data_IF_390855347077
#
_entry.id   IF_390855347077
#
_cell.length_a   1.000
_cell.length_b   1.000
_cell.length_c   1.000
_cell.angle_alpha   90.00
_cell.angle_beta   90.00
_cell.angle_gamma   90.00
#
_symmetry.space_group_name_H-M   'P 1'
#
loop_
_entity.id
_entity.type
_entity.pdbx_description
1 polymer ?
#
# COMPACT_ATOMS: atom_id res chain seq x y z
N UNK A 1 24.49 -9.29 0.30
CA UNK A 1 25.26 -7.78 0.04
C UNK A 1 26.43 -7.68 -0.01
N UNK A 2 27.46 -7.18 -0.20
CA UNK A 2 28.67 -7.03 -0.43
C UNK A 2 28.73 -6.22 1.04
N UNK A 3 29.96 -6.57 2.02
CA UNK A 3 29.80 -5.42 3.30
C UNK A 3 31.04 -4.80 2.66
N UNK A 4 30.75 -3.03 2.79
CA UNK A 4 32.04 -2.44 2.47
C UNK A 4 32.24 -1.87 3.97
N UNK A 5 33.28 -2.28 4.59
CA UNK A 5 33.79 -2.34 5.95
C UNK A 5 35.10 -0.61 5.35
N UNK A 6 34.52 0.51 6.00
CA UNK A 6 35.07 1.76 5.99
C UNK A 6 36.34 1.92 7.58
N UNK A 7 37.20 1.93 7.23
CA UNK A 7 38.51 2.20 7.86
C UNK A 7 39.08 3.64 7.60
N UNK A 8 39.32 3.88 8.84
CA UNK A 8 40.38 5.20 8.73
C UNK A 8 41.36 5.41 8.35
N UNK A 9 41.50 6.27 7.50
CA UNK A 9 43.66 6.26 6.69
C UNK A 9 44.19 6.18 7.80
N UNK A 10 45.19 4.97 7.44
CA UNK A 10 46.28 5.24 8.21
C UNK A 10 47.51 5.15 7.62
N UNK A 11 47.42 5.73 6.15
CA UNK A 11 48.67 5.72 5.32
C UNK A 11 49.21 3.89 4.99
N UNK A 12 48.73 2.77 5.77
CA UNK A 12 49.24 1.33 4.97
C UNK A 12 47.86 1.02 3.63
N UNK A 13 46.81 1.89 3.73
CA UNK A 13 45.91 1.22 2.61
C UNK A 13 46.56 1.81 0.81
N UNK A 14 46.73 0.58 0.09
CA UNK A 14 47.21 0.93 -0.81
C UNK A 14 45.83 0.93 -2.02
N UNK A 15 45.28 1.91 -2.33
CA UNK A 15 43.73 2.19 -3.20
C UNK A 15 43.83 2.19 -4.13
N UNK A 16 45.40 2.14 -5.06
CA UNK A 16 45.55 2.35 -6.34
C UNK A 16 46.38 1.25 -6.83
N UNK A 17 46.38 0.12 -6.18
CA UNK A 17 47.01 -1.35 -6.55
C UNK A 17 48.36 -0.70 -7.14
N UNK A 18 48.46 -1.58 -8.54
CA UNK A 18 49.78 -1.69 -9.30
C UNK A 18 49.66 -0.73 -10.58
N UNK A 19 48.65 0.18 -10.41
CA UNK A 19 48.27 0.96 -11.55
C UNK A 19 49.06 2.28 -11.19
N UNK A 20 49.66 2.52 -10.43
CA UNK A 20 50.77 3.46 -10.49
C UNK A 20 51.71 4.15 -11.22
N UNK A 21 51.72 3.00 -12.20
CA UNK A 21 52.92 3.36 -13.30
C UNK A 21 52.13 3.95 -14.52
N UNK A 22 51.00 3.82 -14.66
CA UNK A 22 50.35 4.27 -15.91
C UNK A 22 49.61 5.59 -15.37
N UNK A 23 49.30 5.54 -14.00
CA UNK A 23 49.10 6.88 -13.50
C UNK A 23 49.90 7.90 -13.48
N UNK A 24 50.92 7.87 -13.39
CA UNK A 24 52.38 8.22 -13.56
C UNK A 24 52.75 8.95 -14.97
N UNK A 25 52.38 7.60 -16.25
CA UNK A 25 52.71 7.89 -17.46
C UNK A 25 51.25 9.24 -18.19
N UNK A 26 50.53 8.73 -17.58
CA UNK A 26 49.40 9.79 -18.32
C UNK A 26 49.19 11.19 -17.31
N UNK A 27 49.99 11.32 -16.27
CA UNK A 27 50.07 12.25 -15.34
C UNK A 27 51.59 12.76 -16.14
N UNK A 28 52.25 12.41 -16.73
CA UNK A 28 53.61 12.67 -17.10
C UNK A 28 53.48 13.31 -18.42
N UNK A 29 52.55 13.04 -19.21
CA UNK A 29 52.12 13.46 -20.61
C UNK A 29 51.29 15.31 -19.82
N UNK A 30 50.74 14.92 -19.70
CA UNK A 30 49.90 16.58 -19.42
C UNK A 30 50.80 17.13 -18.48
N UNK A 31 51.81 16.81 -17.71
CA UNK A 31 52.61 17.72 -17.00
C UNK A 31 53.96 18.24 -17.76
N UNK A 32 54.27 17.23 -18.95
CA UNK A 32 54.82 18.40 -19.59
C UNK A 32 54.48 19.00 -20.74
N UNK A 33 53.39 18.77 -21.26
CA UNK A 33 52.62 19.68 -22.00
C UNK A 33 52.18 21.30 -21.26
N UNK A 34 51.71 20.97 -20.04
CA UNK A 34 51.21 22.12 -19.30
C UNK A 34 52.14 22.84 -18.19
N UNK A 35 53.10 21.70 -17.20
CA UNK A 35 54.30 22.33 -16.39
C UNK A 35 53.37 22.58 -14.73
N UNK A 36 51.98 21.55 -14.94
CA UNK A 36 51.39 21.83 -13.55
C UNK A 36 50.66 20.83 -12.82
N UNK A 37 51.04 19.60 -11.94
CA UNK A 37 50.52 18.42 -11.67
C UNK A 37 48.82 18.54 -11.56
N UNK A 38 48.87 19.55 -10.88
CA UNK A 38 47.33 19.88 -10.14
C UNK A 38 46.51 20.00 -11.06
N UNK A 39 47.07 20.45 -12.02
CA UNK A 39 46.11 20.62 -13.53
C UNK A 39 45.70 19.20 -13.96
N UNK A 40 46.67 18.69 -14.03
CA UNK A 40 46.55 17.16 -15.05
C UNK A 40 45.51 16.28 -14.01
N UNK A 41 45.86 16.09 -12.24
CA UNK A 41 45.15 15.26 -11.75
C UNK A 41 43.81 16.14 -11.48
N UNK A 42 43.12 17.41 -11.83
CA UNK A 42 41.68 17.63 -11.87
C UNK A 42 41.14 17.83 -13.24
N UNK A 43 41.88 17.45 -14.22
CA UNK A 43 41.48 16.89 -15.32
C UNK A 43 41.31 15.52 -15.40
N UNK A 44 41.93 14.95 -14.84
CA UNK A 44 41.83 13.48 -14.98
C UNK A 44 40.51 13.03 -14.05
N UNK A 45 40.32 13.66 -12.71
CA UNK A 45 38.96 13.86 -12.08
C UNK A 45 37.89 14.02 -12.91
N UNK A 46 38.14 15.21 -13.35
CA UNK A 46 36.93 15.77 -14.54
C UNK A 46 36.32 14.67 -15.35
N UNK A 47 37.90 14.23 -16.28
CA UNK A 47 37.10 13.72 -17.58
C UNK A 47 37.13 12.16 -17.53
N UNK A 48 37.54 11.20 -16.16
CA UNK A 48 38.03 9.67 -16.02
C UNK A 48 39.16 9.68 -17.24
N UNK A 49 39.49 8.09 -16.64
CA UNK A 49 40.74 7.85 -17.15
C UNK A 49 40.67 6.20 -17.28
N UNK A 50 41.31 5.36 -18.42
CA UNK A 50 41.10 4.43 -18.85
C UNK A 50 42.47 3.52 -17.82
N UNK A 51 41.49 2.56 -17.15
CA UNK A 51 42.31 1.12 -15.91
C UNK A 51 42.94 0.61 -16.76
N UNK A 52 44.03 -0.57 -16.59
CA UNK A 52 44.73 -1.51 -17.42
C UNK A 52 44.08 -2.83 -18.09
N UNK A 53 42.92 -3.14 -17.43
CA UNK A 53 41.98 -3.77 -18.35
C UNK A 53 41.40 -3.22 -19.41
N UNK A 54 41.47 -1.72 -19.66
CA UNK A 54 40.57 -1.08 -20.93
C UNK A 54 39.68 -0.40 -20.50
N UNK A 55 38.95 -0.84 -19.12
CA UNK A 55 38.07 0.02 -18.32
C UNK A 55 38.15 1.25 -17.88
N UNK A 56 37.02 2.27 -18.61
CA UNK A 56 36.59 3.11 -18.76
C UNK A 56 36.34 3.67 -16.86
N UNK A 57 37.10 4.51 -16.16
CA UNK A 57 36.74 4.80 -14.79
C UNK A 57 35.47 6.10 -14.89
N UNK A 58 34.69 6.31 -14.76
CA UNK A 58 33.52 7.28 -14.55
C UNK A 58 34.56 9.21 -13.90
N UNK A 59 34.51 10.00 -14.64
CA UNK A 59 34.75 11.35 -13.89
C UNK A 59 33.62 11.86 -13.08
N UNK A 60 34.47 12.76 -12.47
CA UNK A 60 33.16 13.33 -11.79
C UNK A 60 32.26 14.28 -12.44
N UNK A 61 31.90 14.52 -13.90
CA UNK A 61 30.96 14.85 -14.36
C UNK A 61 29.78 13.67 -14.89
N UNK A 62 30.59 12.44 -14.99
CA UNK A 62 29.60 11.75 -15.46
C UNK A 62 29.12 10.84 -14.37
N UNK A 63 29.69 11.16 -13.35
CA UNK A 63 29.84 10.35 -11.64
C UNK A 63 28.43 11.14 -10.98
N UNK A 64 28.41 12.41 -11.37
CA UNK A 64 27.62 13.55 -10.80
C UNK A 64 26.07 13.63 -11.84
N UNK A 65 26.29 13.10 -13.20
CA UNK A 65 25.15 12.75 -14.19
C UNK A 65 24.49 11.07 -13.75
N UNK A 66 24.93 10.64 -13.43
CA UNK A 66 24.41 9.40 -12.92
C UNK A 66 23.55 9.51 -11.70
N UNK A 67 24.39 10.39 -10.88
CA UNK A 67 23.81 10.34 -9.81
C UNK A 67 22.34 11.19 -9.93
N UNK A 68 22.17 12.51 -10.52
CA UNK A 68 21.38 12.99 -11.34
C UNK A 68 20.48 12.31 -11.84
N UNK A 69 20.53 11.33 -12.96
CA UNK A 69 19.84 9.79 -13.32
C UNK A 69 19.36 9.16 -11.98
N UNK A 70 19.88 8.83 -10.98
CA UNK A 70 19.35 7.64 -9.85
C UNK A 70 18.62 8.87 -8.95
N UNK A 71 18.91 10.28 -8.65
CA UNK A 71 17.94 10.43 -7.72
C UNK A 71 16.65 10.92 -8.44
N UNK A 72 16.81 11.26 -10.27
CA UNK A 72 15.16 11.67 -11.07
C UNK A 72 14.87 10.03 -10.51
N UNK A 73 15.23 9.10 -11.06
CA UNK A 73 14.80 7.65 -10.62
C UNK A 73 13.81 7.24 -9.28
N UNK A 74 14.91 8.20 -8.43
CA UNK A 74 14.39 7.64 -7.22
C UNK A 74 13.15 8.90 -7.03
N UNK A 75 13.15 9.93 -7.64
CA UNK A 75 12.20 10.67 -7.59
C UNK A 75 11.07 10.53 -8.14
N UNK A 76 10.84 9.91 -9.35
CA UNK A 76 10.09 8.87 -9.75
C UNK A 76 9.37 8.02 -9.19
N UNK A 77 9.65 7.01 -8.59
CA UNK A 77 9.65 5.71 -8.00
C UNK A 77 8.74 6.63 -6.32
N UNK A 78 9.10 8.07 -6.23
CA UNK A 78 8.08 8.65 -5.35
C UNK A 78 7.15 9.22 -5.53
N UNK A 79 6.57 8.85 -6.75
CA UNK A 79 5.20 9.83 -7.48
C UNK A 79 3.84 9.68 -6.44
N UNK A 80 4.09 9.12 -4.93
CA UNK A 80 3.00 9.58 -3.94
C UNK A 80 2.53 10.62 -3.81
N UNK A 81 3.83 11.90 -3.72
CA UNK A 81 3.55 13.13 -3.60
C UNK A 81 2.46 13.79 -4.68
N UNK A 82 2.52 13.23 -6.11
CA UNK A 82 1.60 14.16 -7.04
C UNK A 82 0.13 13.62 -6.84
N UNK A 83 0.74 11.70 -6.45
CA UNK A 83 -0.88 11.38 -6.06
C UNK A 83 -1.84 11.73 -5.15
N UNK A 84 -0.64 12.35 -4.21
CA UNK A 84 -1.56 12.95 -2.86
C UNK A 84 -1.85 14.36 -2.86
N UNK A 85 -0.86 14.91 -3.68
CA UNK A 85 -1.17 16.23 -4.38
C UNK A 85 -2.83 16.40 -4.99
N UNK A 86 -3.23 15.03 -5.72
CA UNK A 86 -4.34 15.29 -6.96
C UNK A 86 -5.39 14.83 -5.83
N UNK A 87 -5.20 14.02 -5.01
CA UNK A 87 -5.95 13.60 -4.17
C UNK A 87 -6.51 14.71 -2.80
N UNK A 88 -5.82 15.44 -2.51
CA UNK A 88 -6.11 17.12 -1.62
C UNK A 88 -6.71 17.18 -2.92
N UNK A 89 -6.31 17.76 -3.58
CA UNK A 89 -7.25 18.78 -4.85
C UNK A 89 -8.42 17.96 -4.98
N UNK A 90 -8.57 16.75 -5.24
CA UNK A 90 -9.87 16.31 -5.47
C UNK A 90 -11.21 16.22 -4.11
N UNK A 91 -10.43 16.00 -2.83
CA UNK A 91 -10.97 15.96 -1.98
C UNK A 91 -11.73 17.94 -1.24
N UNK A 92 -10.69 18.65 -2.07
CA UNK A 92 -11.39 19.91 -1.31
C UNK A 92 -12.35 20.43 -2.43
N UNK A 93 -12.10 19.61 -3.78
CA UNK A 93 -13.21 20.08 -4.53
C UNK A 93 -14.30 19.34 -3.85
N UNK A 94 -14.39 17.76 -3.40
CA UNK A 94 -15.79 17.47 -2.80
C UNK A 94 -16.26 18.16 -1.40
N UNK A 95 -15.61 18.86 -0.83
CA UNK A 95 -15.63 19.74 0.24
C UNK A 95 -16.03 21.23 -0.14
N UNK A 96 -15.49 22.13 -1.17
CA UNK A 96 -16.26 22.71 -1.70
C UNK A 96 -17.46 22.71 -2.54
N UNK A 97 -17.75 21.76 -3.05
CA UNK A 97 -19.28 21.32 -3.57
C UNK A 97 -20.08 20.97 -2.34
N UNK A 98 -19.75 20.38 -1.29
CA UNK A 98 -21.03 20.22 -0.39
C UNK A 98 -20.75 21.68 0.63
N UNK A 99 -19.96 22.39 0.81
CA UNK A 99 -20.12 24.07 1.44
C UNK A 99 -20.97 24.56 0.52
N UNK A 100 -20.93 24.76 -0.95
CA UNK A 100 -21.86 25.24 -1.59
C UNK A 100 -23.17 24.70 -2.12
N UNK A 101 -23.32 23.54 -1.65
CA UNK A 101 -24.70 22.93 -2.02
C UNK A 101 -25.40 23.10 -0.41
N UNK A 102 -24.76 22.81 0.76
CA UNK A 102 -25.28 23.78 2.42
C UNK A 102 -26.11 25.19 1.89
N UNK A 103 -24.82 25.68 1.52
CA UNK A 103 -25.73 27.28 1.22
C UNK A 103 -26.43 28.15 0.51
N UNK A 104 -26.26 26.72 -0.95
CA UNK A 104 -27.47 26.55 -1.62
C UNK A 104 -29.14 26.39 -1.06
N UNK A 105 -29.19 24.99 -0.33
CA UNK A 105 -30.24 24.56 0.19
C UNK A 105 -30.33 25.59 1.41
N UNK A 106 -30.04 26.12 1.93
CA UNK A 106 -30.46 26.71 2.86
C UNK A 106 -30.91 28.37 2.54
N UNK A 107 -30.51 28.56 1.52
CA UNK A 107 -30.58 29.84 0.98
C UNK A 107 -32.61 30.05 0.03
N UNK A 108 -32.29 28.47 -0.53
CA UNK A 108 -33.43 28.06 -1.73
C UNK A 108 -34.44 28.09 -0.62
N UNK A 109 -34.34 27.32 0.45
CA UNK A 109 -35.32 27.56 1.50
C UNK A 109 -36.07 28.84 2.87
N UNK A 110 -35.07 29.82 2.41
CA UNK A 110 -35.14 31.12 3.07
C UNK A 110 -36.15 31.85 2.34
N UNK A 111 -35.77 31.88 1.01
CA UNK A 111 -36.41 32.57 -0.28
C UNK A 111 -37.73 32.12 -0.14
N UNK A 112 -38.12 30.60 -0.34
CA UNK A 112 -39.65 29.88 -0.30
C UNK A 112 -40.22 30.76 0.90
N UNK A 113 -39.51 30.78 2.49
CA UNK A 113 -40.40 31.07 3.28
C UNK A 113 -40.80 32.55 3.43
N UNK A 114 -39.50 33.32 2.54
CA UNK A 114 -40.22 34.76 2.40
C UNK A 114 -41.53 35.43 1.13
N UNK A 115 -41.39 34.05 0.34
CA UNK A 115 -42.67 33.82 -0.86
C UNK A 115 -43.58 33.54 -0.20
N UNK A 116 -44.08 32.63 0.46
CA UNK A 116 -45.51 32.05 1.10
C UNK A 116 -45.47 33.27 2.45
N UNK A 117 -44.68 33.96 2.51
CA UNK A 117 -45.40 34.78 3.76
C UNK A 117 -46.00 34.22 5.10
N UNK A 118 -46.69 35.09 5.94
CA UNK A 118 -47.24 34.82 7.10
C UNK A 118 -47.97 33.57 7.37
N UNK A 119 -48.28 32.98 6.54
CA UNK A 119 -49.77 31.68 6.15
C UNK A 119 -48.98 30.22 6.31
N UNK A 120 -47.11 30.53 7.05
CA UNK A 120 -45.99 29.48 6.80
C UNK A 120 -45.57 29.21 8.23
N UNK A 121 -46.18 29.64 8.88
CA UNK A 121 -46.25 28.50 10.32
C UNK A 121 -45.51 27.22 10.55
N UNK A 122 -46.51 26.57 9.61
CA UNK A 122 -45.89 24.57 9.59
C UNK A 122 -44.46 24.74 8.46
N UNK A 123 -44.07 25.37 8.03
CA UNK A 123 -42.26 25.52 7.27
C UNK A 123 -41.20 25.99 8.23
N UNK A 124 -41.94 26.97 9.35
CA UNK A 124 -40.37 27.15 10.37
C UNK A 124 -40.02 26.34 10.91
N UNK A 125 -40.48 25.26 11.34
CA UNK A 125 -39.64 24.05 12.55
C UNK A 125 -39.28 23.38 11.55
N UNK A 126 -39.47 22.45 10.13
CA UNK A 126 -38.23 22.07 9.05
C UNK A 126 -37.60 22.92 8.74
N UNK A 127 -37.33 24.56 8.42
CA UNK A 127 -36.23 25.33 8.76
C UNK A 127 -35.38 25.34 9.27
N UNK A 128 -35.83 25.42 10.69
CA UNK A 128 -35.24 25.22 12.37
C UNK A 128 -34.09 24.54 12.09
N UNK A 129 -34.82 23.08 11.88
CA UNK A 129 -33.54 21.76 11.43
C UNK A 129 -33.37 22.16 10.29
N UNK A 130 -33.53 21.90 9.07
CA UNK A 130 -32.07 22.59 7.82
C UNK A 130 -31.40 23.61 8.35
N UNK A 131 -31.91 24.86 9.22
CA UNK A 131 -30.33 25.99 9.29
C UNK A 131 -29.18 24.89 10.11
N UNK A 132 -30.00 24.57 11.56
CA UNK A 132 -29.59 23.30 12.99
C UNK A 132 -28.61 22.44 11.84
N UNK A 133 -29.01 21.25 10.96
CA UNK A 133 -27.97 20.73 10.19
C UNK A 133 -27.59 21.03 9.53
N UNK A 134 -27.22 22.20 9.04
CA UNK A 134 -26.35 22.83 8.05
C UNK A 134 -25.34 23.39 8.94
N UNK A 135 -25.50 23.83 9.85
CA UNK A 135 -24.22 24.71 10.92
C UNK A 135 -23.48 23.13 11.42
N UNK A 136 -24.39 22.13 11.30
CA UNK A 136 -23.71 21.10 12.46
C UNK A 136 -22.73 20.60 11.23
N UNK A 137 -23.52 20.66 9.90
CA UNK A 137 -21.88 20.22 8.65
C UNK A 137 -20.85 21.22 8.52
N UNK A 138 -21.45 22.15 8.40
CA UNK A 138 -20.45 23.08 8.49
C UNK A 138 -19.35 23.19 9.58
N UNK A 139 -19.62 23.10 10.70
CA UNK A 139 -18.48 23.12 11.78
C UNK A 139 -17.89 21.59 11.75
N UNK A 140 -18.82 20.26 11.41
CA UNK A 140 -17.57 19.10 10.73
C UNK A 140 -16.86 19.52 9.99
N UNK A 141 -17.25 19.71 8.77
CA UNK A 141 -16.39 20.02 7.32
C UNK A 141 -14.72 21.43 7.93
N UNK A 142 -15.26 22.11 9.07
CA UNK A 142 -14.28 23.26 9.24
C UNK A 142 -13.31 22.43 10.48
N UNK A 143 -13.66 21.01 11.20
CA UNK A 143 -12.73 20.47 12.04
C UNK A 143 -11.99 19.28 11.01
N UNK A 144 -12.47 19.20 9.76
CA UNK A 144 -11.53 18.23 9.32
C UNK A 144 -9.73 17.85 9.07
N UNK A 145 -9.48 16.88 9.24
CA UNK A 145 -8.00 16.73 9.43
C UNK A 145 -7.06 17.41 8.60
N UNK A 146 -5.74 17.96 8.95
CA UNK A 146 -5.45 18.48 7.60
C UNK A 146 -4.58 17.35 6.66
N UNK A 147 -4.79 16.05 7.04
CA UNK A 147 -4.19 14.93 6.45
C UNK A 147 -4.99 14.73 5.59
N UNK A 148 -5.27 14.08 4.19
CA UNK A 148 -6.15 13.43 3.37
C UNK A 148 -6.60 11.90 3.35
N UNK A 149 -6.28 11.08 4.22
CA UNK A 149 -6.49 10.21 4.68
C UNK A 149 -7.58 10.30 6.21
N UNK A 150 -7.10 11.25 7.05
CA UNK A 150 -8.03 11.54 8.29
C UNK A 150 -9.34 12.12 7.94
N UNK A 151 -9.03 13.12 6.45
CA UNK A 151 -10.57 13.70 6.08
C UNK A 151 -10.90 12.66 5.52
N UNK A 152 -10.55 11.90 4.62
CA UNK A 152 -11.53 10.72 4.11
C UNK A 152 -12.34 9.73 4.96
N UNK A 153 -11.52 9.48 6.29
CA UNK A 153 -12.33 8.57 6.95
C UNK A 153 -13.62 9.81 7.69
N UNK A 154 -13.32 10.54 7.98
CA UNK A 154 -14.55 11.84 8.42
C UNK A 154 -15.31 11.48 7.84
N UNK A 155 -14.94 11.91 6.28
CA UNK A 155 -16.01 12.33 5.50
C UNK A 155 -17.03 10.66 5.04
N UNK A 156 -16.38 9.66 5.12
CA UNK A 156 -16.83 8.08 5.02
C UNK A 156 -18.12 7.98 5.94
N UNK A 157 -18.07 8.99 6.80
CA UNK A 157 -18.96 8.43 7.53
C UNK A 157 -19.86 9.54 7.71
N UNK A 158 -19.67 10.91 6.96
CA UNK A 158 -20.42 11.95 7.05
C UNK A 158 -21.94 11.73 6.38
N UNK A 159 -22.95 12.17 6.52
CA UNK A 159 -23.76 12.75 5.99
C UNK A 159 -23.93 13.64 5.05
N UNK A 160 -23.75 14.03 3.40
CA UNK A 160 -24.06 14.49 2.72
C UNK A 160 -25.18 15.58 2.62
N UNK A 161 -25.29 16.70 2.60
CA UNK A 161 -26.45 16.93 2.21
C UNK A 161 -26.57 16.50 0.55
N UNK A 162 -25.70 18.16 0.17
CA UNK A 162 -25.61 17.59 -1.04
C UNK A 162 -25.11 16.24 -1.85
N UNK A 163 -26.08 15.95 -2.86
CA UNK A 163 -26.35 14.76 -4.02
C UNK A 163 -24.95 14.61 -4.74
N UNK A 164 -24.39 16.19 -5.03
CA UNK A 164 -23.41 16.21 -6.45
C UNK A 164 -21.59 15.87 -5.45
N UNK A 165 -22.21 16.75 -4.16
CA UNK A 165 -21.06 16.19 -3.17
C UNK A 165 -20.75 14.54 -3.06
N UNK A 166 -21.92 14.38 -3.01
CA UNK A 166 -22.04 12.94 -2.43
C UNK A 166 -21.24 11.73 -3.60
N UNK A 167 -21.58 12.00 -4.87
CA UNK A 167 -21.04 11.74 -5.69
C UNK A 167 -20.03 11.47 -6.09
N UNK A 168 -19.22 13.16 -6.12
CA UNK A 168 -17.70 13.81 -5.98
C UNK A 168 -17.12 12.41 -5.22
N UNK A 169 -17.24 12.14 -4.24
CA UNK A 169 -16.76 11.04 -2.95
C UNK A 169 -16.80 10.25 -3.40
N UNK A 170 -18.25 9.55 -4.03
CA UNK A 170 -17.82 7.91 -4.35
C UNK A 170 -17.04 7.78 -5.39
N UNK A 171 -16.56 8.85 -6.50
CA UNK A 171 -16.12 8.26 -7.53
C UNK A 171 -14.89 8.91 -7.15
N UNK A 172 -14.23 9.55 -6.57
CA UNK A 172 -12.90 9.44 -5.24
C UNK A 172 -12.55 8.31 -5.15
N UNK A 173 -13.17 7.58 -3.83
CA UNK A 173 -13.04 6.29 -3.30
C UNK A 173 -13.06 4.93 -4.01
N UNK A 174 -13.56 5.21 -5.28
CA UNK A 174 -13.06 4.33 -6.15
C UNK A 174 -11.93 4.42 -7.19
N UNK A 175 -12.02 5.81 -7.35
CA UNK A 175 -10.76 5.81 -8.05
C UNK A 175 -9.68 5.81 -7.46
N UNK A 176 -9.53 5.80 -5.93
CA UNK A 176 -8.51 5.64 -5.01
C UNK A 176 -8.41 3.78 -4.48
N UNK A 177 -9.99 3.48 -4.28
CA UNK A 177 -9.68 1.99 -4.51
C UNK A 177 -8.77 0.99 -5.58
N UNK A 178 -8.91 1.60 -6.62
CA UNK A 178 -8.71 1.49 -7.73
C UNK A 178 -7.07 1.10 -8.34
N UNK A 179 -6.68 2.63 -7.77
CA UNK A 179 -5.32 2.84 -7.62
C UNK A 179 -4.39 2.05 -6.33
N UNK A 180 -4.92 1.56 -5.49
CA UNK A 180 -4.24 1.23 -4.22
C UNK A 180 -4.68 -0.55 -4.79
N UNK A 181 -5.27 -0.99 -5.19
CA UNK A 181 -5.41 -2.51 -5.93
C UNK A 181 -4.78 -2.43 -6.99
N UNK A 182 -4.24 -1.61 -7.90
CA UNK A 182 -2.93 -1.91 -8.54
C UNK A 182 -1.64 -2.05 -8.31
N UNK A 183 -1.51 -1.02 -7.06
CA UNK A 183 -0.31 -0.70 -6.63
C UNK A 183 0.03 -2.21 -5.92
N UNK A 184 -0.84 -2.35 -5.04
CA UNK A 184 -0.72 -4.06 -4.45
C UNK A 184 -0.36 -5.23 -5.17
N UNK A 185 -1.34 -5.05 -6.69
CA UNK A 185 -0.90 -6.25 -7.10
C UNK A 185 0.45 -5.97 -7.93
N UNK A 186 1.01 -4.75 -8.61
CA UNK A 186 1.89 -4.71 -8.96
C UNK A 186 3.17 -4.78 -7.91
N UNK A 187 2.98 -5.03 -6.59
CA UNK A 187 3.53 -5.43 -5.29
C UNK A 187 3.50 -6.96 -5.26
N UNK A 188 2.67 -7.76 -5.05
CA UNK A 188 2.38 -8.61 -5.38
C UNK A 188 3.33 -9.61 -6.29
N UNK A 189 3.13 -9.27 -7.65
CA UNK A 189 3.95 -9.81 -9.14
C UNK A 189 5.35 -9.98 -8.93
N UNK A 190 5.61 -8.89 -8.04
CA UNK A 190 7.06 -8.93 -7.78
C UNK A 190 7.61 -9.54 -6.67
N UNK A 191 7.00 -9.71 -5.51
CA UNK A 191 6.78 -10.70 -4.79
C UNK A 191 7.15 -12.26 -5.09
N UNK A 192 5.92 -12.78 -5.80
CA UNK A 192 5.81 -13.69 -6.31
C UNK A 192 6.92 -14.21 -7.07
N UNK A 193 7.46 -13.39 -7.83
CA UNK A 193 8.32 -13.38 -8.98
C UNK A 193 9.96 -13.47 -7.88
N UNK A 194 10.02 -13.48 -6.01
CA UNK A 194 11.16 -13.00 -5.72
C UNK A 194 10.74 -15.15 -4.66
N UNK A 195 9.93 -15.09 -4.77
CA UNK A 195 9.51 -16.59 -3.90
C UNK A 195 10.79 -17.69 -4.60
N UNK A 196 11.05 -18.23 -3.57
CA UNK A 196 11.64 -19.14 -4.20
C UNK A 196 11.12 -20.83 -4.60
N UNK A 197 11.35 -21.92 -4.82
CA UNK A 197 10.28 -23.24 -5.20
C UNK A 197 10.61 -24.06 -3.58
N UNK A 198 11.83 -23.24 -3.03
CA UNK A 198 12.13 -23.99 -1.29
C UNK A 198 11.03 -23.75 -0.64
N UNK A 199 10.86 -22.36 -0.88
CA UNK A 199 10.06 -21.23 0.22
C UNK A 199 8.40 -21.83 -0.26
N UNK A 200 8.01 -22.18 -1.16
CA UNK A 200 6.50 -22.70 -1.71
C UNK A 200 6.59 -24.43 -1.03
N UNK A 201 7.60 -24.85 -0.79
CA UNK A 201 7.25 -26.12 -0.46
C UNK A 201 7.17 -26.04 1.05
N UNK A 202 7.81 -25.82 1.79
CA UNK A 202 8.18 -24.90 2.92
C UNK A 202 6.69 -24.60 3.79
N UNK A 203 6.19 -23.79 2.97
CA UNK A 203 4.73 -23.17 3.21
C UNK A 203 3.84 -24.66 3.03
N UNK A 204 3.84 -25.09 1.64
CA UNK A 204 2.86 -26.49 1.79
C UNK A 204 2.99 -27.40 2.63
N UNK A 205 3.72 -27.73 3.08
CA UNK A 205 4.28 -28.69 4.24
C UNK A 205 3.61 -27.84 5.73
N UNK A 206 3.39 -26.42 5.69
CA UNK A 206 3.14 -25.90 6.73
C UNK A 206 1.50 -26.31 6.84
N UNK A 207 1.00 -25.58 5.65
CA UNK A 207 -0.77 -25.63 5.61
C UNK A 207 -0.85 -27.27 5.38
N UNK A 208 -0.27 -27.93 5.04
CA UNK A 208 -0.53 -29.48 5.38
C UNK A 208 -0.82 -30.01 6.71
N UNK A 209 0.20 -29.54 7.79
CA UNK A 209 0.82 -29.84 9.01
C UNK A 209 -0.56 -29.52 9.89
N UNK A 210 -1.25 -27.74 9.21
CA UNK A 210 -2.30 -27.10 9.81
C UNK A 210 -3.69 -28.01 9.69
N UNK A 211 -3.75 -28.64 7.94
CA UNK A 211 -4.86 -29.14 8.03
C UNK A 211 -5.23 -30.54 9.24
N UNK A 212 -3.85 -31.36 8.97
CA UNK A 212 -4.12 -32.30 10.34
C UNK A 212 -4.31 -32.19 11.23
N UNK A 213 -3.64 -30.79 11.86
CA UNK A 213 -4.51 -30.67 13.68
C UNK A 213 -5.74 -30.08 13.23
N UNK A 214 -6.23 -29.33 12.53
CA UNK A 214 -7.63 -29.24 11.96
C UNK A 214 -8.43 -30.41 12.13
N UNK A 215 -7.88 -31.55 11.31
CA UNK A 215 -8.94 -32.87 11.14
C UNK A 215 -9.03 -33.71 12.41
N UNK A 216 -7.44 -33.74 13.41
CA UNK A 216 -7.15 -34.23 14.93
C UNK A 216 -9.07 -33.20 15.18
N UNK A 217 -8.80 -32.30 15.59
CA UNK A 217 -9.97 -31.68 16.42
C UNK A 217 -10.97 -32.06 16.28
N UNK A 218 -11.29 -31.86 14.60
CA UNK A 218 -12.43 -32.40 13.83
C UNK A 218 -13.42 -34.00 14.55
N UNK A 219 -12.03 -34.86 14.75
CA UNK A 219 -12.22 -36.18 15.36
C UNK A 219 -12.19 -36.08 16.59
N UNK A 220 -12.43 -35.20 17.40
CA UNK A 220 -12.38 -34.91 18.89
C UNK A 220 -11.01 -35.62 19.87
N UNK A 221 -9.62 -35.72 18.53
CA UNK A 221 -8.37 -35.98 18.84
C UNK A 221 -7.54 -34.45 19.23
N UNK A 222 -6.40 -34.76 20.36
CA UNK A 222 -5.78 -33.47 21.02
C UNK A 222 -4.58 -33.00 19.66
N UNK A 223 -4.11 -31.95 18.44
CA UNK A 223 -3.69 -31.82 17.71
C UNK A 223 -2.28 -31.14 18.48
N UNK A 224 -1.23 -31.80 18.12
CA UNK A 224 0.04 -31.73 18.35
C UNK A 224 0.55 -30.15 18.11
N UNK A 225 -0.05 -29.12 18.30
CA UNK A 225 0.26 -27.69 18.40
C UNK A 225 1.92 -27.59 19.07
N UNK A 226 2.70 -28.10 19.66
CA UNK A 226 3.63 -27.83 19.93
C UNK A 226 5.22 -28.40 19.08
N UNK A 227 4.65 -29.46 18.65
CA UNK A 227 5.35 -30.06 17.35
C UNK A 227 5.27 -29.03 16.29
N UNK A 228 4.13 -28.38 15.86
CA UNK A 228 3.56 -27.75 14.37
C UNK A 228 4.49 -26.03 15.10
N UNK A 229 5.11 -25.62 16.05
CA UNK A 229 5.25 -24.27 16.29
C UNK A 229 7.21 -24.83 16.58
N UNK A 230 7.55 -26.17 16.76
CA UNK A 230 8.90 -26.46 17.06
C UNK A 230 9.26 -25.90 15.19
N UNK A 231 8.79 -26.42 14.11
CA UNK A 231 8.98 -26.67 12.87
C UNK A 231 8.65 -25.75 12.08
N UNK A 232 7.68 -24.71 12.68
CA UNK A 232 7.09 -23.75 11.70
C UNK A 232 6.98 -22.47 12.36
N UNK A 233 7.33 -22.20 13.67
CA UNK A 233 7.18 -20.89 14.14
C UNK A 233 7.35 -19.74 14.13
N UNK A 234 8.93 -20.08 13.14
CA UNK A 234 9.81 -19.23 12.56
C UNK A 234 8.84 -18.59 11.77
N UNK A 235 7.89 -19.02 10.89
CA UNK A 235 7.22 -18.10 10.26
C UNK A 235 5.89 -16.89 10.78
N UNK A 236 5.93 -17.53 12.10
CA UNK A 236 5.32 -16.24 12.44
C UNK A 236 5.96 -15.00 13.80
N UNK A 237 7.36 -15.00 13.25
CA UNK A 237 8.09 -13.72 14.35
C UNK A 237 7.64 -12.50 13.99
N UNK A 238 7.49 -11.93 14.40
CA UNK A 238 7.66 -11.69 16.35
C UNK A 238 6.37 -12.55 16.85
N UNK A 239 4.79 -12.03 16.51
CA UNK A 239 3.79 -12.44 16.49
C UNK A 239 3.38 -13.48 16.45
N UNK A 240 3.69 -14.57 17.77
CA UNK A 240 3.81 -16.26 17.57
C UNK A 240 2.36 -16.68 18.23
N UNK A 241 2.09 -17.48 18.40
CA UNK A 241 0.47 -17.65 18.82
C UNK A 241 0.80 -18.10 20.03
N UNK A 242 -0.02 -18.39 21.08
CA UNK A 242 0.20 -19.24 22.13
C UNK A 242 -0.45 -20.82 22.08
N UNK A 243 -1.68 -20.35 21.28
CA UNK A 243 -2.24 -21.71 21.01
C UNK A 243 -2.89 -22.13 19.62
N UNK A 244 -3.72 -23.43 19.40
CA UNK A 244 -4.19 -23.40 18.03
C UNK A 244 -5.47 -22.54 18.01
N UNK A 245 -5.91 -22.52 19.21
CA UNK A 245 -7.43 -21.71 19.07
C UNK A 245 -7.01 -20.01 18.84
N UNK A 246 -5.82 -19.53 19.01
CA UNK A 246 -5.30 -18.21 18.71
C UNK A 246 -4.82 -18.31 17.30
N UNK A 247 -3.72 -19.29 16.95
CA UNK A 247 -3.58 -18.98 15.02
C UNK A 247 -5.03 -19.33 14.38
N UNK A 248 -5.79 -20.01 14.76
CA UNK A 248 -6.89 -20.14 13.91
C UNK A 248 -8.15 -18.72 13.96
N UNK A 249 -8.32 -18.10 15.65
CA UNK A 249 -8.92 -16.76 15.13
C UNK A 249 -8.02 -15.86 14.45
N UNK A 250 -6.86 -15.90 14.71
CA UNK A 250 -5.89 -15.13 13.45
C UNK A 250 -6.01 -15.22 11.87
N UNK A 251 -5.72 -16.48 12.01
CA UNK A 251 -6.29 -16.73 10.76
C UNK A 251 -7.49 -16.36 9.85
N UNK A 252 -8.57 -16.71 10.76
CA UNK A 252 -10.02 -16.19 10.65
C UNK A 252 -10.49 -14.91 9.98
N UNK A 253 -9.73 -14.23 10.66
CA UNK A 253 -9.21 -12.48 10.96
C UNK A 253 -8.66 -12.32 9.62
N UNK A 254 -8.00 -12.95 9.15
CA UNK A 254 -7.26 -12.49 7.76
C UNK A 254 -7.96 -12.63 6.71
N UNK A 255 -8.19 -14.09 6.67
CA UNK A 255 -9.44 -14.75 5.55
C UNK A 255 -10.09 -13.97 5.36
N UNK A 256 -11.19 -13.41 6.62
CA UNK A 256 -12.62 -12.44 6.41
C UNK A 256 -11.86 -11.34 5.66
N UNK A 257 -10.64 -10.26 6.33
CA UNK A 257 -10.12 -9.21 5.29
C UNK A 257 -9.62 -9.53 3.63
N UNK A 258 -9.51 -10.73 3.57
CA UNK A 258 -9.32 -11.17 2.11
C UNK A 258 -10.30 -11.33 1.35
N UNK A 259 -11.57 -11.89 2.10
CA UNK A 259 -12.72 -12.19 1.54
C UNK A 259 -13.50 -10.36 0.96
N UNK A 260 -13.33 -9.66 1.78
CA UNK A 260 -13.82 -8.56 1.64
C UNK A 260 -12.91 -7.56 0.52
N UNK A 261 -11.46 -7.55 0.76
CA UNK A 261 -10.61 -7.37 -0.53
C UNK A 261 -11.24 -8.14 -1.81
N UNK A 262 -11.86 -9.27 -2.04
CA UNK A 262 -12.09 -9.69 -3.20
C UNK A 262 -13.71 -9.66 -3.68
N UNK A 263 -14.03 -9.03 -2.39
CA UNK A 263 -15.32 -8.92 -2.61
C UNK A 263 -15.74 -7.72 -3.57
N UNK A 264 -14.82 -6.62 -2.89
CA UNK A 264 -14.24 -5.15 -3.45
C UNK A 264 -13.97 -5.19 -5.06
N UNK A 265 -13.29 -6.04 -5.37
CA UNK A 265 -12.30 -6.55 -6.63
C UNK A 265 -13.61 -6.82 -7.89
N UNK A 266 -13.03 -6.56 -8.95
CA UNK A 266 -14.20 -6.30 -10.05
C UNK A 266 -14.06 -7.73 -10.39
N UNK A 267 -15.01 -8.52 -11.18
CA UNK A 267 -15.41 -9.57 -11.79
C UNK A 267 -13.96 -9.88 -12.54
N UNK A 268 -13.51 -8.82 -13.48
CA UNK A 268 -12.65 -9.17 -14.57
C UNK A 268 -10.57 -9.50 -13.75
N UNK A 269 -10.84 -8.18 -12.43
CA UNK A 269 -9.51 -8.08 -11.60
C UNK A 269 -9.57 -9.85 -11.41
N UNK A 270 -10.65 -10.44 -10.65
CA UNK A 270 -10.55 -11.84 -9.88
C UNK A 270 -10.56 -13.13 -10.76
N UNK A 271 -10.54 -13.03 -12.07
CA UNK A 271 -10.33 -13.83 -13.01
C UNK A 271 -8.83 -13.40 -13.22
N UNK A 272 -8.28 -12.44 -13.49
CA UNK A 272 -7.04 -12.48 -13.66
C UNK A 272 -5.71 -12.60 -12.98
N UNK A 273 -6.75 -12.13 -11.66
CA UNK A 273 -5.68 -12.80 -9.85
C UNK A 273 -5.54 -14.36 -10.20
N UNK A 274 -6.97 -15.20 -10.25
CA UNK A 274 -7.26 -16.34 -10.48
C UNK A 274 -5.90 -17.16 -11.52
N UNK A 275 -6.29 -16.42 -12.40
CA UNK A 275 -5.04 -17.14 -13.79
C UNK A 275 -3.65 -17.02 -12.98
N UNK A 276 -3.43 -15.88 -12.64
CA UNK A 276 -2.01 -15.27 -12.21
C UNK A 276 -1.34 -16.45 -10.93
N UNK A 277 -1.97 -16.41 -10.08
CA UNK A 277 -2.08 -17.68 -8.81
C UNK A 277 -2.22 -19.17 -9.47
N UNK A 278 -2.92 -19.61 -10.16
CA UNK A 278 -2.63 -21.04 -11.18
C UNK A 278 -1.51 -21.30 -11.76
N UNK A 279 -0.97 -20.00 -12.67
CA UNK A 279 0.69 -20.09 -13.10
C UNK A 279 1.56 -20.61 -12.16
N UNK A 280 1.12 -19.44 -10.68
CA UNK A 280 2.55 -19.35 -10.24
C UNK A 280 2.68 -20.01 -8.64
N UNK A 281 1.67 -20.85 -8.22
CA UNK A 281 1.90 -21.30 -7.46
C UNK A 281 1.42 -23.12 -7.59
N UNK A 282 2.08 -24.09 -7.04
CA UNK A 282 2.19 -25.57 -6.83
C UNK A 282 0.69 -25.94 -7.04
N UNK A 283 0.09 -26.84 -8.00
CA UNK A 283 -1.33 -27.28 -7.42
C UNK A 283 -1.46 -28.18 -6.23
N UNK A 284 -0.03 -28.81 -6.14
CA UNK A 284 -0.60 -29.39 -4.51
C UNK A 284 -0.90 -28.31 -3.70
N UNK A 285 -0.06 -26.95 -3.29
CA UNK A 285 -0.37 -25.91 -2.78
C UNK A 285 -2.04 -25.60 -2.38
N UNK A 286 -2.74 -25.22 -3.59
CA UNK A 286 -3.92 -24.54 -3.87
C UNK A 286 -4.86 -26.12 -3.05
N UNK A 287 -4.38 -26.99 -3.59
CA UNK A 287 -6.09 -27.91 -2.72
C UNK A 287 -5.76 -28.05 -1.43
N UNK A 288 -4.09 -28.02 -0.90
CA UNK A 288 -4.44 -27.66 0.53
C UNK A 288 -4.81 -26.72 1.35
N UNK A 289 -4.74 -25.50 0.66
CA UNK A 289 -5.41 -23.98 1.11
C UNK A 289 -6.88 -24.30 0.73
N UNK A 290 -7.54 -24.49 -0.41
CA UNK A 290 -9.01 -25.29 -0.98
C UNK A 290 -9.37 -26.12 0.13
N UNK A 291 -8.71 -27.22 1.40
CA UNK A 291 -8.95 -27.84 2.11
C UNK A 291 -9.20 -26.91 3.43
N UNK A 292 -7.89 -26.17 3.61
CA UNK A 292 -7.69 -25.43 4.98
C UNK A 292 -9.04 -24.71 5.29
N UNK A 293 -9.25 -23.69 3.63
CA UNK A 293 -10.46 -22.76 3.59
C UNK A 293 -12.09 -23.64 4.31
N UNK A 294 -12.27 -24.87 3.94
CA UNK A 294 -13.64 -25.26 3.86
C UNK A 294 -13.76 -25.63 5.42
N UNK A 295 -12.49 -25.84 6.15
CA UNK A 295 -12.48 -26.71 7.95
C UNK A 295 -12.51 -25.53 8.53
N UNK A 296 -11.89 -24.03 8.06
CA UNK A 296 -12.21 -22.77 8.78
C UNK A 296 -13.74 -22.25 8.81
N UNK A 297 -14.62 -22.19 7.29
CA UNK A 297 -15.49 -21.91 7.24
C UNK A 297 -16.34 -22.64 8.24
N UNK A 298 -16.48 -24.49 8.33
CA UNK A 298 -17.05 -24.80 9.08
C UNK A 298 -16.90 -24.22 10.82
N UNK A 299 -15.60 -24.30 10.68
CA UNK A 299 -15.33 -23.54 12.75
C UNK A 299 -15.67 -22.44 12.75
N UNK A 300 -15.58 -21.29 11.64
CA UNK A 300 -16.28 -20.22 12.20
C UNK A 300 -17.72 -19.78 10.44
N UNK A 301 -18.10 -20.21 11.12
CA UNK A 301 -19.41 -19.45 9.96
C UNK A 301 -19.43 -17.98 9.74
N UNK A 302 -19.56 -17.59 8.85
CA UNK A 302 -19.28 -15.99 8.07
C UNK A 302 -21.09 -15.64 8.58
N UNK A 303 -20.90 -14.47 9.79
CA UNK A 303 -22.15 -14.03 9.74
C UNK A 303 -23.32 -13.83 8.99
N UNK A 304 -22.76 -13.55 7.48
CA UNK A 304 -23.46 -13.17 6.40
C UNK A 304 -24.74 -14.27 6.50
N UNK A 305 -24.49 -15.70 6.90
CA UNK A 305 -25.81 -16.92 6.80
C UNK A 305 -26.91 -16.30 7.80
N UNK A 306 -26.71 -15.07 8.53
CA UNK A 306 -28.10 -15.17 9.42
C UNK A 306 -28.76 -13.57 8.47
N UNK A 307 -29.00 -14.44 7.14
CA UNK A 307 -30.43 -13.10 6.85
C UNK A 307 -31.56 -13.66 7.18
N UNK A 308 -32.09 -12.61 8.74
CA UNK A 308 -33.46 -13.04 9.14
C UNK A 308 -34.09 -12.93 8.10
N UNK A 309 -35.06 -14.11 7.57
CA UNK A 309 -36.54 -13.45 7.09
C UNK A 309 -37.22 -12.41 7.86
N UNK A 310 -37.33 -11.12 7.51
CA UNK A 310 -37.93 -10.49 7.58
C UNK A 310 -39.30 -10.78 7.08
N UNK A 311 -40.42 -12.07 7.72
CA UNK A 311 -41.58 -12.85 7.39
C UNK A 311 -42.63 -11.05 8.59
N UNK A 312 -42.58 -10.03 8.16
CA UNK A 312 -43.44 -9.16 8.68
C UNK A 312 -44.91 -9.97 8.43
N UNK A 313 -45.17 -10.41 9.04
CA UNK A 313 -46.96 -10.78 9.03
C UNK A 313 -47.48 -9.40 8.96
N UNK A 314 -48.27 -9.01 7.68
CA UNK A 314 -48.88 -7.71 7.57
C UNK A 314 -50.41 -8.46 8.95
N UNK A 315 -50.93 -7.76 9.89
CA UNK A 315 -51.91 -7.86 10.37
C UNK A 315 -52.81 -6.71 10.21
#
# INVERSE_FOLDING_TARGET
>A
MPSYKYSRWDGSQQPFGQDVDRLMDSLSDDVLAHGDLNRALRSMFHRGFEDEDGQRIDGLRELRERLRAQRQLQLERYNLDSLMDDLKERLQDVIATECKGIRGRVQEAREQLEQVGDESGHLREPMRLLEERARDSSERLDTLPESPAGAIKDLTDYEFMDPEAHRKFQELLETLQQQMLQSFFQGMRQQLQDMSPEQLEDLKNMVQALNQMLQDRAMGLDPDFEGFMEDYGHHFDPDRPTSLDELLERLGRQMQAAQSLMDSMSPEMRSELESLMQASMDPGLLDELSELAYQMEQLFPSDQAREYPFMGEES
#
